data_IF_581293490826
#
_entry.id   IF_581293490826
#
_cell.length_a   1.000
_cell.length_b   1.000
_cell.length_c   1.000
_cell.angle_alpha   90.00
_cell.angle_beta   90.00
_cell.angle_gamma   90.00
#
_symmetry.space_group_name_H-M   'P 1'
#
loop_
_entity.id
_entity.type
_entity.pdbx_description
1 polymer ?
#
# COMPACT_ATOMS: atom_id res chain seq x y z
N UNK A 1 13.62 27.71 5.24
CA UNK A 1 13.46 27.10 3.67
C UNK A 1 13.70 26.08 3.49
N UNK A 2 14.49 25.49 4.11
CA UNK A 2 14.16 23.67 4.25
C UNK A 2 12.93 22.89 4.47
N UNK A 3 12.09 23.83 5.39
CA UNK A 3 10.56 23.19 5.71
C UNK A 3 9.93 22.90 5.26
N UNK A 4 9.71 23.85 4.11
CA UNK A 4 8.64 23.67 3.00
C UNK A 4 9.06 22.63 1.83
N UNK A 5 10.18 22.70 1.73
CA UNK A 5 10.35 21.12 1.46
C UNK A 5 10.53 19.96 2.10
N UNK A 6 10.31 20.00 2.88
CA UNK A 6 10.38 18.22 4.12
C UNK A 6 8.94 18.05 4.08
N UNK A 7 8.59 19.52 3.78
CA UNK A 7 6.22 19.38 3.78
C UNK A 7 5.77 18.77 2.45
N UNK A 8 6.56 19.45 1.35
CA UNK A 8 5.98 18.64 0.28
C UNK A 8 6.76 16.93 0.05
N UNK A 9 7.55 17.13 0.60
CA UNK A 9 8.39 15.24 0.39
C UNK A 9 7.47 14.64 0.90
N UNK A 10 7.02 15.26 2.31
CA UNK A 10 6.26 14.50 3.29
C UNK A 10 5.11 13.96 2.43
N UNK A 11 4.42 15.18 2.21
CA UNK A 11 3.20 15.00 1.07
C UNK A 11 3.39 13.54 -0.05
N UNK A 12 4.17 13.73 -0.80
CA UNK A 12 4.39 12.81 -2.07
C UNK A 12 4.47 12.03 -1.32
N UNK A 13 5.10 11.32 -0.28
CA UNK A 13 5.52 9.85 0.43
C UNK A 13 4.14 9.52 0.94
N UNK A 14 3.37 10.13 1.23
CA UNK A 14 1.80 9.68 2.12
C UNK A 14 1.18 9.63 0.96
N UNK A 15 1.62 10.06 -0.45
CA UNK A 15 0.45 9.94 -1.71
C UNK A 15 1.15 8.82 -2.07
N UNK A 16 1.90 8.53 -2.13
CA UNK A 16 2.85 6.79 -2.66
C UNK A 16 2.14 5.57 -1.55
N UNK A 17 2.55 6.06 -0.47
CA UNK A 17 2.21 5.01 0.24
C UNK A 17 0.13 4.64 0.42
N UNK A 18 -0.23 5.69 -0.07
CA UNK A 18 -1.83 5.90 -0.07
C UNK A 18 -2.11 4.79 -1.23
N UNK A 19 -1.29 5.06 -2.55
CA UNK A 19 -1.10 3.85 -3.87
C UNK A 19 -1.01 2.87 -3.60
N UNK A 20 0.29 2.66 -2.80
CA UNK A 20 0.67 0.98 -3.01
C UNK A 20 -0.89 -0.03 -1.91
N UNK A 21 -1.44 0.99 -0.91
CA UNK A 21 -1.95 0.46 -0.35
C UNK A 21 -3.40 0.26 -0.92
N UNK A 22 -3.89 1.11 -1.95
CA UNK A 22 -4.88 0.70 -2.93
C UNK A 22 -4.26 -0.25 -3.71
N UNK A 23 -3.54 -0.50 -4.29
CA UNK A 23 -3.13 -1.13 -5.47
C UNK A 23 -3.33 -2.99 -4.49
N UNK A 24 -2.62 -2.68 -3.10
CA UNK A 24 -2.93 -4.00 -2.52
C UNK A 24 -4.43 -4.63 -2.19
N UNK A 25 -5.17 -3.24 -1.72
CA UNK A 25 -6.23 -3.76 -1.47
C UNK A 25 -7.36 -4.21 -3.30
N UNK A 26 -6.61 -3.52 -4.20
CA UNK A 26 -7.56 -3.80 -5.41
C UNK A 26 -6.93 -5.32 -5.93
N UNK A 27 -5.73 -5.14 -6.02
CA UNK A 27 -5.24 -6.67 -5.99
C UNK A 27 -5.73 -7.64 -5.74
N UNK A 28 -5.63 -7.77 -4.49
CA UNK A 28 -6.34 -8.78 -3.63
C UNK A 28 -7.70 -9.36 -4.04
N UNK A 29 -8.58 -8.37 -4.39
CA UNK A 29 -9.73 -8.82 -4.81
C UNK A 29 -10.17 -9.13 -5.75
N UNK A 30 -8.91 -8.89 -7.07
CA UNK A 30 -8.81 -9.17 -8.57
C UNK A 30 -8.48 -10.86 -9.01
N UNK A 31 -7.78 -11.18 -7.45
CA UNK A 31 -6.65 -12.28 -7.29
C UNK A 31 -7.86 -13.55 -6.31
N UNK A 32 -8.70 -12.76 -5.81
CA UNK A 32 -10.02 -13.74 -4.82
C UNK A 32 -10.78 -14.28 -5.99
N UNK A 33 -11.21 -13.56 -7.14
CA UNK A 33 -11.82 -13.84 -8.38
C UNK A 33 -11.37 -14.70 -9.60
N UNK A 34 -10.35 -14.96 -9.45
CA UNK A 34 -8.89 -15.53 -10.21
C UNK A 34 -8.36 -17.37 -10.39
N UNK A 35 -8.67 -17.64 -8.61
CA UNK A 35 -8.31 -18.53 -8.13
C UNK A 35 -8.97 -19.53 -8.55
N UNK A 36 -9.00 -20.31 -9.86
CA UNK A 36 -8.92 -21.74 -10.22
C UNK A 36 -6.75 -21.66 -10.82
N UNK A 37 -6.20 -22.67 -10.02
CA UNK A 37 -5.03 -22.77 -10.50
C UNK A 37 -3.81 -22.12 -9.83
N UNK A 38 -3.27 -22.38 -8.36
CA UNK A 38 -1.83 -22.84 -8.48
C UNK A 38 -2.09 -24.03 -7.23
N UNK A 39 -2.27 -25.08 -7.70
CA UNK A 39 -2.03 -26.17 -6.78
C UNK A 39 -0.82 -26.82 -7.36
N UNK A 40 0.09 -26.75 -6.30
CA UNK A 40 1.47 -27.03 -6.41
C UNK A 40 2.70 -26.24 -5.61
N UNK A 41 3.00 -26.67 -4.42
CA UNK A 41 4.06 -26.39 -3.93
C UNK A 41 5.66 -26.52 -4.27
N UNK A 42 5.63 -26.37 -5.35
CA UNK A 42 6.90 -26.61 -5.88
C UNK A 42 7.77 -24.36 -6.30
N UNK A 43 8.66 -24.86 -5.06
CA UNK A 43 9.32 -24.01 -4.57
C UNK A 43 9.64 -22.89 -5.96
N UNK A 44 9.63 -21.85 -6.52
CA UNK A 44 9.63 -21.01 -7.28
C UNK A 44 11.26 -21.02 -7.18
N UNK A 45 11.75 -21.21 -8.22
CA UNK A 45 13.65 -21.30 -8.30
C UNK A 45 13.61 -20.38 -9.23
N UNK A 46 13.20 -19.32 -9.53
CA UNK A 46 13.75 -18.54 -10.66
C UNK A 46 12.93 -16.63 -10.00
N UNK A 47 13.34 -15.62 -10.32
CA UNK A 47 12.77 -14.35 -10.49
C UNK A 47 11.72 -14.38 -11.26
N UNK A 48 10.21 -13.84 -10.89
CA UNK A 48 9.57 -13.47 -12.14
C UNK A 48 9.88 -12.31 -13.24
N UNK A 49 10.40 -11.41 -12.82
CA UNK A 49 10.99 -10.09 -12.90
C UNK A 49 12.09 -10.22 -14.12
N UNK A 50 13.21 -11.03 -13.75
CA UNK A 50 14.48 -10.94 -14.34
C UNK A 50 14.99 -12.17 -14.80
N UNK A 51 13.94 -13.84 -14.54
CA UNK A 51 14.33 -14.97 -14.83
C UNK A 51 15.91 -15.53 -14.13
N UNK A 52 16.69 -14.36 -13.39
CA UNK A 52 18.05 -15.06 -12.76
C UNK A 52 16.95 -16.08 -11.82
N UNK A 53 17.88 -17.07 -11.60
CA UNK A 53 17.31 -18.22 -10.71
C UNK A 53 18.31 -18.07 -9.23
N UNK A 54 17.58 -18.14 -8.39
CA UNK A 54 17.54 -17.83 -6.66
C UNK A 54 18.86 -18.83 -6.39
N UNK A 55 19.20 -20.17 -6.76
CA UNK A 55 20.46 -20.30 -6.49
C UNK A 55 21.72 -19.98 -6.83
N UNK A 56 21.75 -19.71 -8.16
CA UNK A 56 23.02 -18.77 -8.24
C UNK A 56 23.16 -17.55 -7.25
N UNK A 57 21.91 -16.89 -6.73
CA UNK A 57 21.70 -14.98 -5.74
C UNK A 57 22.56 -15.84 -4.49
N UNK A 58 22.31 -17.08 -3.83
CA UNK A 58 22.88 -17.15 -2.64
C UNK A 58 24.63 -17.24 -2.58
N UNK A 59 24.97 -17.58 -3.50
CA UNK A 59 26.82 -17.23 -3.62
C UNK A 59 27.12 -15.44 -3.68
N UNK A 60 25.85 -14.86 -3.96
CA UNK A 60 26.57 -13.24 -4.60
C UNK A 60 25.98 -12.78 -2.79
N UNK A 61 25.49 -13.15 -1.43
CA UNK A 61 24.52 -12.31 -0.83
C UNK A 61 23.34 -11.91 -1.05
N UNK A 62 22.93 -12.19 -2.00
CA UNK A 62 21.83 -12.03 -2.46
C UNK A 62 20.57 -12.93 -2.05
N UNK A 63 19.92 -13.03 -0.75
CA UNK A 63 19.25 -13.67 -0.04
C UNK A 63 18.29 -14.29 -0.96
N UNK A 64 17.10 -15.61 -1.00
CA UNK A 64 15.99 -16.60 -1.17
C UNK A 64 14.91 -15.64 -2.12
N UNK A 65 14.49 -15.58 -2.75
CA UNK A 65 13.59 -14.90 -3.31
C UNK A 65 12.12 -14.94 -2.66
N UNK A 66 11.61 -13.58 -2.49
CA UNK A 66 10.13 -13.32 -1.67
C UNK A 66 9.21 -13.12 -2.09
N UNK A 67 7.85 -13.34 -1.90
CA UNK A 67 6.84 -12.81 -2.33
C UNK A 67 6.63 -11.56 -2.92
N UNK A 68 5.95 -10.35 -3.64
CA UNK A 68 5.71 -9.40 -3.60
C UNK A 68 4.23 -9.55 -3.17
N UNK A 69 4.08 -8.22 -1.69
CA UNK A 69 2.72 -8.15 -1.12
C UNK A 69 1.87 -7.80 -2.07
N UNK A 70 1.79 -7.15 -3.31
CA UNK A 70 0.43 -6.90 -4.35
C UNK A 70 0.12 -7.92 -5.19
N UNK A 71 1.51 -8.45 -6.05
CA UNK A 71 1.16 -9.60 -7.10
C UNK A 71 1.22 -10.94 -6.58
N UNK A 72 1.98 -11.29 -5.20
CA UNK A 72 2.44 -12.35 -5.01
C UNK A 72 3.88 -13.29 -5.64
N UNK A 73 3.67 -12.99 -6.92
CA UNK A 73 5.22 -13.12 -7.16
C UNK A 73 6.03 -13.15 -6.87
N UNK A 74 6.87 -14.47 -6.75
CA UNK A 74 8.51 -14.25 -6.22
C UNK A 74 9.63 -13.65 -7.29
N UNK A 75 10.44 -12.36 -6.13
CA UNK A 75 11.02 -11.94 -7.26
C UNK A 75 12.54 -11.93 -6.60
N UNK A 76 13.49 -11.35 -6.57
CA UNK A 76 14.96 -11.53 -6.55
C UNK A 76 15.09 -9.95 -5.34
N UNK A 77 16.35 -10.25 -5.01
CA UNK A 77 16.44 -8.60 -4.18
C UNK A 77 16.59 -7.41 -4.70
N UNK A 78 16.97 -7.23 -5.92
CA UNK A 78 17.08 -6.19 -7.50
C UNK A 78 16.15 -6.27 -7.59
N UNK A 79 15.31 -6.76 -7.60
CA UNK A 79 14.01 -6.91 -8.57
C UNK A 79 12.50 -6.48 -7.43
N UNK A 80 13.27 -6.06 -6.37
CA UNK A 80 12.24 -6.08 -5.12
C UNK A 80 12.51 -4.68 -4.47
N UNK A 81 12.13 -3.81 -3.85
CA UNK A 81 12.24 -3.01 -2.54
C UNK A 81 11.09 -3.20 -1.56
N UNK A 82 11.92 -2.86 0.14
CA UNK A 82 11.16 -2.71 1.05
C UNK A 82 10.84 -1.41 1.57
N UNK A 83 9.24 -1.43 1.60
CA UNK A 83 8.63 -0.17 2.15
C UNK A 83 8.33 -0.59 2.97
N UNK A 84 8.47 0.79 4.06
CA UNK A 84 8.11 0.56 5.98
C UNK A 84 5.98 1.61 5.60
N UNK A 85 5.08 0.43 5.60
CA UNK A 85 3.99 0.81 6.00
C UNK A 85 2.95 1.31 6.68
N UNK A 86 2.20 1.49 6.99
CA UNK A 86 1.29 2.29 8.04
C UNK A 86 0.21 1.63 7.86
N UNK A 87 0.24 0.02 9.12
CA UNK A 87 -1.29 -0.72 8.88
C UNK A 87 -1.81 -0.60 9.77
N UNK A 88 -3.71 -0.92 9.74
CA UNK A 88 -4.21 -0.92 10.85
C UNK A 88 -4.07 -2.28 11.74
N UNK A 89 -3.70 -2.40 12.90
CA UNK A 89 -4.38 -3.30 13.50
C UNK A 89 -5.71 -3.79 14.01
N UNK A 90 -6.43 -4.05 12.98
CA UNK A 90 -8.03 -4.11 13.33
C UNK A 90 -8.16 -4.97 15.06
N UNK A 91 -8.18 -4.48 16.21
CA UNK A 91 -9.18 -4.76 17.30
C UNK A 91 -8.92 -3.96 18.31
N UNK A 92 -7.88 -2.70 18.42
CA UNK A 92 -7.45 -2.14 19.37
C UNK A 92 -7.34 -0.66 18.80
N UNK A 93 -7.79 0.01 17.58
CA UNK A 93 -7.09 0.94 17.04
C UNK A 93 -5.75 1.24 16.78
N UNK A 94 -4.74 0.20 17.60
CA UNK A 94 -2.80 0.43 16.97
C UNK A 94 -2.88 0.37 15.89
N UNK A 95 -1.77 1.36 15.25
CA UNK A 95 -1.23 1.49 14.09
C UNK A 95 0.23 0.63 14.20
N UNK A 96 0.54 -0.04 13.42
CA UNK A 96 1.96 -0.53 13.08
C UNK A 96 2.53 -0.31 12.00
N UNK A 97 4.00 0.26 11.87
CA UNK A 97 4.53 0.23 10.75
C UNK A 97 5.35 -1.75 10.14
N UNK A 98 5.05 -1.49 9.16
CA UNK A 98 5.36 -3.09 8.79
C UNK A 98 5.87 -2.84 7.57
N UNK A 99 7.28 -3.60 7.80
CA UNK A 99 8.43 -3.19 6.29
C UNK A 99 7.89 -4.38 4.97
N UNK A 100 6.99 -3.76 4.31
CA UNK A 100 6.40 -4.62 3.03
C UNK A 100 7.23 -4.74 2.10
N UNK A 101 7.60 -5.77 1.29
CA UNK A 101 7.70 -6.38 -0.24
C UNK A 101 7.57 -5.85 -1.62
N UNK A 102 8.30 -4.93 -2.30
CA UNK A 102 6.99 -4.91 -3.67
C UNK A 102 8.29 -5.45 -5.02
N UNK A 103 7.62 -6.18 -5.43
CA UNK A 103 8.58 -5.96 -6.79
C UNK A 103 8.38 -4.64 -7.77
N UNK A 104 9.70 -4.60 -8.59
CA UNK A 104 9.58 -2.67 -9.33
C UNK A 104 8.28 -2.93 -10.65
N UNK A 105 7.67 -3.51 -10.62
CA UNK A 105 6.45 -3.25 -11.80
C UNK A 105 5.63 -2.72 -10.83
N UNK A 106 5.12 -3.73 -9.95
CA UNK A 106 4.36 -3.24 -8.80
C UNK A 106 4.38 -1.26 -7.93
N UNK A 107 5.85 -1.42 -7.88
CA UNK A 107 6.34 -0.08 -7.84
C UNK A 107 6.20 1.53 -8.74
N UNK A 108 6.25 0.97 -10.14
CA UNK A 108 6.28 1.59 -11.39
C UNK A 108 4.35 1.63 -11.24
N UNK A 109 3.72 0.82 -11.45
CA UNK A 109 2.21 0.81 -11.50
C UNK A 109 1.84 1.60 -10.49
N UNK A 110 1.87 1.60 -9.31
CA UNK A 110 1.65 2.65 -8.12
C UNK A 110 2.21 4.19 -8.88
N UNK A 111 3.15 4.17 -9.02
CA UNK A 111 3.72 5.64 -9.01
C UNK A 111 3.06 6.24 -10.72
N UNK A 112 2.11 5.42 -11.21
CA UNK A 112 1.46 6.01 -12.73
C UNK A 112 -0.12 5.65 -12.45
N UNK A 113 -0.27 5.33 -11.06
CA UNK A 113 -2.02 5.58 -11.09
C UNK A 113 -2.22 6.72 -10.39
N UNK A 114 -3.06 7.56 -11.21
CA UNK A 114 -4.42 8.94 -11.00
C UNK A 114 -4.77 8.58 -9.51
N UNK A 115 -4.24 10.04 -9.15
CA UNK A 115 -4.82 11.06 -7.81
C UNK A 115 -6.55 10.38 -7.80
N UNK A 116 -6.81 10.65 -9.14
CA UNK A 116 -8.31 10.58 -9.35
C UNK A 116 -9.17 9.48 -9.24
N UNK A 117 -8.69 8.98 -10.35
CA UNK A 117 -8.62 7.38 -10.08
C UNK A 117 -8.95 6.54 -8.51
N UNK A 118 -7.71 7.08 -7.52
CA UNK A 118 -7.84 6.90 -6.36
C UNK A 118 -8.97 7.28 -5.68
N UNK A 119 -9.04 8.78 -5.57
CA UNK A 119 -10.14 9.47 -5.33
C UNK A 119 -11.67 8.87 -5.03
N UNK A 120 -11.93 9.00 -5.97
CA UNK A 120 -12.84 7.97 -6.67
C UNK A 120 -13.44 6.21 -5.64
N UNK A 121 -12.39 5.68 -5.71
CA UNK A 121 -11.78 4.24 -4.73
C UNK A 121 -11.99 4.88 -3.78
N UNK A 122 -12.01 5.80 -2.92
CA UNK A 122 -11.76 5.99 -1.54
C UNK A 122 -13.29 6.88 -1.24
N UNK A 123 -14.02 7.32 -2.05
CA UNK A 123 -15.37 7.63 -1.11
C UNK A 123 -16.01 6.88 -0.96
N UNK A 124 -15.73 5.91 0.65
CA UNK A 124 -16.76 5.33 1.29
C UNK A 124 -15.68 5.79 2.62
N UNK A 125 -15.82 5.87 3.61
CA UNK A 125 -15.14 6.67 5.08
C UNK A 125 -14.56 8.04 5.43
N UNK A 126 -15.68 8.84 5.05
CA UNK A 126 -15.75 10.04 6.35
C UNK A 126 -16.87 10.97 5.91
N UNK A 127 -18.10 10.14 6.21
CA UNK A 127 -18.98 10.97 6.41
C UNK A 127 -20.04 11.51 7.99
N UNK A 128 -19.24 12.48 8.47
CA UNK A 128 -19.92 13.22 9.55
C UNK A 128 -18.96 14.45 9.26
N UNK A 129 -19.74 15.39 8.36
CA UNK A 129 -19.75 16.91 8.33
C UNK A 129 -21.15 17.28 9.61
N UNK A 130 -20.26 17.49 10.80
CA UNK A 130 -21.03 18.31 12.15
C UNK A 130 -20.51 19.52 11.78
N UNK A 131 -21.65 20.37 10.56
CA UNK A 131 -21.77 21.56 10.72
C UNK A 131 -22.33 22.33 12.09
N UNK A 132 -21.65 22.83 12.74
CA UNK A 132 -22.23 23.39 13.70
C UNK A 132 -21.43 25.19 13.63
N UNK A 133 -22.98 25.60 12.83
CA UNK A 133 -23.19 27.00 12.74
C UNK A 133 -24.17 27.57 13.88
N UNK A 134 -22.89 28.55 14.58
CA UNK A 134 -23.13 28.96 15.79
C UNK A 134 -23.67 30.38 15.29
N UNK A 135 -25.02 30.73 15.85
CA UNK A 135 -25.25 32.17 15.69
C UNK A 135 -26.69 32.68 16.41
N UNK A 136 -26.56 33.10 18.25
CA UNK A 136 -27.22 34.32 18.62
C UNK A 136 -29.11 34.32 19.14
N UNK A 137 -28.88 34.22 20.36
CA UNK A 137 -29.86 34.59 20.75
C UNK A 137 -31.68 34.89 20.81
N UNK A 138 -32.38 34.56 21.60
CA UNK A 138 -33.55 35.86 22.74
C UNK A 138 -34.04 34.31 23.60
N UNK A 139 -34.43 34.88 24.90
CA UNK A 139 -35.26 34.93 25.81
C UNK A 139 -35.69 33.67 26.31
N UNK A 140 -35.63 33.60 27.90
CA UNK A 140 -36.29 33.29 28.67
C UNK A 140 -37.95 33.93 28.96
N UNK A 141 -38.80 33.24 29.39
CA UNK A 141 -39.10 32.53 30.69
C UNK A 141 -39.25 31.31 31.35
N UNK A 142 -39.20 31.18 32.94
CA UNK A 142 -39.78 30.63 33.92
C UNK A 142 -39.17 29.50 34.30
N UNK A 143 -38.95 29.67 35.95
CA UNK A 143 -39.60 30.33 36.92
C UNK A 143 -39.00 31.26 37.84
#
# INVERSE_FOLDING_TARGET
>A
MADSFLSAAGIIDFAYIKKLTWLMKNKAVSQQNGLESQTGTARQTRCENCDKSFTKFALAGVGPGAPCHICHRVVCGKCSVVKKMTVDVSSTGSVKKCSLRFCLGCMLEAKEKSVLELALSGVETTSECSSSTSESEFALPRI
#
